data_IF_810552952661
#
_entry.id   IF_810552952661
#
_cell.length_a   1.000
_cell.length_b   1.000
_cell.length_c   1.000
_cell.angle_alpha   90.00
_cell.angle_beta   90.00
_cell.angle_gamma   90.00
#
_symmetry.space_group_name_H-M   'P 1'
#
loop_
_entity.id
_entity.type
_entity.pdbx_description
1 polymer ?
#
# COMPACT_ATOMS: atom_id res chain seq x y z
N UNK A 1 -42.79 43.90 3.45
CA UNK A 1 -42.12 42.65 3.88
C UNK A 1 -40.38 41.73 2.99
N UNK A 2 -40.02 41.90 4.04
CA UNK A 2 -38.78 41.82 3.64
C UNK A 2 -38.53 39.85 4.10
N UNK A 3 -38.38 39.46 2.70
CA UNK A 3 -37.77 38.13 2.50
C UNK A 3 -36.72 37.96 2.88
N UNK A 4 -36.04 37.29 4.08
CA UNK A 4 -34.48 36.83 4.56
C UNK A 4 -34.80 35.59 4.35
N UNK A 5 -33.79 35.44 3.10
CA UNK A 5 -33.39 34.11 2.61
C UNK A 5 -31.61 33.96 3.70
N UNK A 6 -31.78 33.30 4.61
CA UNK A 6 -30.81 32.45 5.16
C UNK A 6 -30.91 31.04 4.86
N UNK A 7 -29.60 31.30 4.09
CA UNK A 7 -28.92 29.73 3.62
C UNK A 7 -28.63 29.19 4.76
N UNK A 8 -28.52 27.64 4.56
CA UNK A 8 -28.43 26.56 5.65
C UNK A 8 -26.98 26.40 5.47
N UNK A 9 -26.00 26.97 5.79
CA UNK A 9 -24.61 26.12 5.62
C UNK A 9 -24.72 24.59 6.36
N UNK A 10 -24.65 23.97 5.45
CA UNK A 10 -25.12 22.28 5.48
C UNK A 10 -23.47 21.79 5.69
N UNK A 11 -22.80 22.04 6.80
CA UNK A 11 -21.52 21.34 7.29
C UNK A 11 -21.79 19.46 6.70
N UNK A 12 -20.97 19.08 5.33
CA UNK A 12 -20.35 17.89 5.16
C UNK A 12 -19.82 17.42 6.33
N UNK A 13 -20.34 16.91 6.99
CA UNK A 13 -19.35 15.93 8.06
C UNK A 13 -19.19 14.93 7.70
N UNK A 14 -17.61 14.51 7.01
CA UNK A 14 -17.07 13.57 6.23
C UNK A 14 -16.92 12.83 7.64
N UNK A 15 -17.91 11.79 8.30
CA UNK A 15 -17.53 10.69 9.21
C UNK A 15 -16.92 10.12 8.42
N UNK A 16 -15.30 9.10 8.66
CA UNK A 16 -14.83 8.04 8.23
C UNK A 16 -15.64 6.83 8.74
N UNK A 17 -16.24 6.13 7.79
CA UNK A 17 -16.49 4.52 7.67
C UNK A 17 -15.95 3.37 8.68
N UNK A 18 -16.26 3.73 9.90
CA UNK A 18 -15.69 2.88 10.76
C UNK A 18 -15.78 1.14 9.83
N UNK A 19 -14.54 0.55 9.80
CA UNK A 19 -15.01 -1.03 9.45
C UNK A 19 -14.76 -2.07 10.65
N UNK A 20 -16.12 -2.24 11.52
CA UNK A 20 -15.87 -2.95 12.72
C UNK A 20 -14.91 -4.32 12.92
N UNK A 21 -13.55 -4.36 13.10
CA UNK A 21 -12.56 -5.54 13.68
C UNK A 21 -13.06 -5.67 14.48
N UNK A 22 -13.00 -6.97 14.78
CA UNK A 22 -13.65 -8.09 16.47
C UNK A 22 -12.14 -8.34 16.73
N UNK A 23 -11.61 -8.13 17.51
CA UNK A 23 -10.88 -9.29 18.51
C UNK A 23 -9.51 -9.30 18.05
N UNK A 24 -7.85 -8.75 18.07
CA UNK A 24 -7.31 -8.90 17.98
C UNK A 24 -6.40 -9.55 19.43
N UNK A 25 -6.06 -10.72 19.22
CA UNK A 25 -5.19 -11.84 20.25
C UNK A 25 -3.78 -12.42 19.15
N UNK A 26 -3.27 -12.01 18.63
CA UNK A 26 -2.59 -12.81 17.28
C UNK A 26 -1.51 -12.92 17.99
N UNK A 27 -0.71 -13.71 18.59
CA UNK A 27 0.24 -14.16 18.85
C UNK A 27 0.76 -15.04 17.22
N UNK A 28 1.82 -14.55 16.93
CA UNK A 28 2.06 -14.93 15.50
C UNK A 28 2.56 -16.56 15.61
N UNK A 29 1.56 -17.07 14.52
CA UNK A 29 1.35 -18.38 14.75
C UNK A 29 1.98 -18.69 13.27
N UNK A 30 2.67 -19.80 13.86
CA UNK A 30 3.81 -20.63 11.98
C UNK A 30 2.83 -21.83 11.55
N UNK A 31 1.47 -20.84 10.94
CA UNK A 31 0.31 -21.74 10.32
C UNK A 31 0.48 -20.93 8.72
N UNK A 32 0.81 -21.52 7.73
CA UNK A 32 0.54 -20.99 6.69
C UNK A 32 0.16 -19.63 5.97
N UNK A 33 1.07 -18.76 5.95
CA UNK A 33 0.36 -17.64 5.78
C UNK A 33 -0.72 -17.46 4.98
N UNK A 34 -2.18 -16.70 5.09
CA UNK A 34 -3.19 -16.71 3.84
C UNK A 34 -3.05 -16.08 2.35
N UNK A 35 -1.82 -15.57 2.98
CA UNK A 35 -1.63 -14.56 1.54
C UNK A 35 -0.48 -15.49 0.34
N UNK A 36 -0.29 -16.76 0.60
CA UNK A 36 0.66 -17.16 -0.16
C UNK A 36 -0.15 -17.78 -1.36
N UNK A 37 -1.81 -17.82 -1.76
CA UNK A 37 -2.01 -18.13 -3.46
C UNK A 37 -1.68 -16.74 -4.04
N UNK A 38 -1.39 -17.26 -5.38
CA UNK A 38 -1.06 -16.66 -6.67
C UNK A 38 -2.02 -15.79 -6.65
N UNK A 39 -1.59 -14.44 -7.12
CA UNK A 39 -2.57 -13.25 -7.81
C UNK A 39 -3.30 -13.92 -8.85
N UNK A 40 -4.50 -13.06 -8.63
CA UNK A 40 -5.01 -13.15 -10.13
C UNK A 40 -5.11 -12.31 -10.61
N UNK A 41 -5.48 -11.82 -12.18
CA UNK A 41 -5.19 -10.41 -12.52
C UNK A 41 -6.27 -9.71 -11.54
N UNK A 42 -5.98 -8.21 -11.31
CA UNK A 42 -6.31 -7.06 -10.89
C UNK A 42 -6.97 -7.29 -9.64
N UNK A 43 -5.94 -7.72 -8.65
CA UNK A 43 -5.37 -8.16 -7.55
C UNK A 43 -4.60 -6.64 -6.85
N UNK A 44 -5.13 -6.86 -5.29
CA UNK A 44 -3.67 -6.14 -4.85
C UNK A 44 -3.46 -6.97 -3.63
N UNK A 45 -2.54 -6.66 -3.61
CA UNK A 45 -1.91 -7.58 -2.17
C UNK A 45 -0.31 -6.98 -1.93
N UNK A 46 -0.01 -7.76 -0.40
CA UNK A 46 1.42 -7.01 0.40
C UNK A 46 2.21 -8.06 -0.11
N UNK A 47 3.25 -7.02 0.00
CA UNK A 47 4.50 -8.03 -0.33
C UNK A 47 5.85 -7.29 0.33
N UNK A 48 6.95 -8.53 0.75
CA UNK A 48 8.17 -8.00 1.54
C UNK A 48 8.98 -8.96 0.78
N UNK A 49 10.50 -8.79 1.30
CA UNK A 49 11.82 -9.40 0.63
C UNK A 49 11.57 -9.47 -1.00
N UNK A 50 11.29 -8.05 -1.33
CA UNK A 50 11.22 -7.83 -2.88
C UNK A 50 12.85 -7.68 -3.50
N UNK A 51 12.87 -8.67 -4.51
CA UNK A 51 14.16 -8.57 -5.60
C UNK A 51 14.16 -8.28 -7.18
N UNK A 52 14.72 -7.70 -7.26
CA UNK A 52 14.91 -7.60 -9.07
C UNK A 52 15.58 -8.24 -9.80
N UNK A 53 15.04 -9.54 -10.21
CA UNK A 53 15.63 -10.37 -11.22
C UNK A 53 15.39 -9.59 -12.82
N UNK A 54 16.95 -9.08 -13.81
CA UNK A 54 16.63 -8.85 -15.32
C UNK A 54 16.87 -10.18 -15.81
N UNK A 55 15.95 -10.77 -16.82
CA UNK A 55 16.12 -11.64 -17.63
C UNK A 55 15.72 -10.71 -19.44
N UNK A 56 16.34 -10.75 -19.76
CA UNK A 56 16.78 -10.25 -20.81
C UNK A 56 16.18 -9.12 -21.14
N UNK A 57 14.97 -9.00 -22.01
CA UNK A 57 13.83 -7.60 -22.03
C UNK A 57 12.70 -7.24 -21.03
N UNK A 58 12.89 -8.64 -19.93
CA UNK A 58 11.87 -8.55 -18.89
C UNK A 58 12.44 -8.40 -17.68
N UNK A 59 11.57 -7.70 -16.93
CA UNK A 59 11.96 -7.11 -15.65
C UNK A 59 10.99 -8.40 -14.16
N UNK A 60 12.03 -9.27 -13.49
CA UNK A 60 11.17 -10.10 -12.90
C UNK A 60 11.33 -9.98 -11.41
N UNK A 61 10.24 -9.31 -10.86
CA UNK A 61 9.93 -8.67 -9.85
C UNK A 61 10.10 -10.15 -8.76
N UNK A 62 10.96 -10.79 -7.90
CA UNK A 62 10.58 -11.65 -6.79
C UNK A 62 10.03 -11.14 -5.57
N UNK A 63 9.22 -12.31 -4.85
CA UNK A 63 8.93 -11.49 -3.25
C UNK A 63 8.14 -12.43 -2.81
N UNK A 64 8.18 -12.35 -1.01
CA UNK A 64 7.16 -13.14 0.18
C UNK A 64 5.83 -12.35 -0.14
N UNK A 65 4.97 -13.15 0.06
CA UNK A 65 3.39 -12.37 0.23
C UNK A 65 3.83 -12.05 1.83
N UNK A 66 3.25 -10.45 1.70
CA UNK A 66 2.72 -10.35 3.56
C UNK A 66 1.26 -10.77 4.09
N UNK A 67 0.96 -11.32 4.90
CA UNK A 67 -0.53 -10.43 5.49
C UNK A 67 -0.97 -9.63 6.25
N UNK A 68 -1.41 -8.30 5.95
CA UNK A 68 -1.47 -7.08 6.36
C UNK A 68 -2.33 -6.76 7.18
N UNK A 69 -2.88 -6.64 8.18
CA UNK A 69 -3.99 -6.61 8.42
C UNK A 69 -4.39 -4.58 8.54
N UNK A 70 -5.11 -4.01 8.16
CA UNK A 70 -5.52 -2.82 8.05
C UNK A 70 -6.42 -2.05 8.78
N UNK A 71 -6.02 -0.84 9.65
CA UNK A 71 -7.50 -0.24 10.42
C UNK A 71 -7.25 0.77 9.99
N UNK A 72 -8.21 1.96 10.66
CA UNK A 72 -8.17 3.41 9.84
C UNK A 72 -8.37 3.76 10.96
N UNK A 73 -7.42 5.22 10.94
CA UNK A 73 -7.19 6.39 12.42
C UNK A 73 -7.77 7.60 11.91
N UNK A 74 -8.53 8.12 12.55
CA UNK A 74 -8.26 9.42 12.81
C UNK A 74 -7.39 10.44 12.83
N UNK A 75 -6.43 11.06 12.55
CA UNK A 75 -5.51 12.02 12.82
C UNK A 75 -5.83 13.15 12.83
N UNK A 76 -5.66 14.59 13.34
CA UNK A 76 -5.37 15.79 13.18
C UNK A 76 -4.02 16.20 12.92
N UNK A 77 -4.11 16.92 11.98
CA UNK A 77 -2.24 17.48 11.56
C UNK A 77 -2.03 18.68 12.66
N UNK A 78 -0.77 19.33 12.40
CA UNK A 78 -0.74 20.40 13.05
C UNK A 78 -1.88 21.83 13.27
N UNK A 79 -2.31 21.36 12.32
CA UNK A 79 -3.31 22.78 12.18
C UNK A 79 -4.86 22.04 12.90
N UNK A 80 -4.99 21.14 13.53
CA UNK A 80 -6.18 20.72 13.85
C UNK A 80 -7.50 20.29 12.77
N UNK A 81 -6.62 19.97 11.51
CA UNK A 81 -7.50 19.33 10.66
C UNK A 81 -7.30 17.81 10.72
N UNK A 82 -8.96 17.52 10.70
CA UNK A 82 -9.17 15.52 11.37
C UNK A 82 -8.83 15.29 9.46
N UNK A 83 -7.74 14.46 9.47
CA UNK A 83 -7.69 13.01 8.39
C UNK A 83 -7.66 11.52 8.70
N UNK A 84 -7.99 10.61 7.91
CA UNK A 84 -7.94 9.28 7.86
C UNK A 84 -6.34 9.11 7.35
N UNK A 85 -6.06 8.53 8.42
CA UNK A 85 -5.04 7.56 7.73
C UNK A 85 -4.98 5.69 7.89
N UNK A 86 -4.17 5.30 7.13
CA UNK A 86 -4.37 3.63 7.04
C UNK A 86 -3.00 3.38 7.91
N UNK A 87 -3.43 2.85 9.06
CA UNK A 87 -2.06 1.88 9.94
C UNK A 87 -2.28 0.59 9.40
N UNK A 88 -1.21 0.19 9.27
CA UNK A 88 -0.51 -1.44 9.06
C UNK A 88 0.26 -1.88 10.07
N UNK A 89 -0.55 -3.50 10.01
CA UNK A 89 0.00 -4.18 11.51
C UNK A 89 0.64 -5.48 10.66
N UNK A 90 1.36 -6.27 11.11
CA UNK A 90 1.93 -7.51 9.97
C UNK A 90 1.28 -8.65 10.70
N UNK A 91 0.60 -9.27 10.08
CA UNK A 91 0.27 -10.27 10.69
C UNK A 91 1.02 -11.87 10.63
N UNK A 92 1.47 -11.80 9.21
CA UNK A 92 2.81 -12.80 8.89
C UNK A 92 3.02 -12.72 7.40
N UNK A 93 4.51 -13.61 7.10
CA UNK A 93 5.09 -13.57 6.26
C UNK A 93 5.27 -14.37 5.68
N UNK A 94 5.07 -14.91 4.60
CA UNK A 94 4.97 -16.05 3.58
C UNK A 94 5.79 -16.88 3.35
N UNK A 95 6.51 -18.24 3.54
CA UNK A 95 7.43 -18.36 3.43
C UNK A 95 8.04 -19.12 1.76
N UNK A 96 7.04 -18.93 0.90
CA UNK A 96 7.35 -19.19 -0.47
C UNK A 96 7.78 -18.12 -1.09
N UNK A 97 8.36 -18.22 -1.67
CA UNK A 97 9.00 -16.55 -2.75
C UNK A 97 8.24 -17.20 -4.30
N UNK A 98 7.63 -16.13 -4.50
CA UNK A 98 7.02 -16.10 -5.75
C UNK A 98 7.23 -15.05 -6.71
N UNK A 99 6.92 -14.56 -8.00
CA UNK A 99 7.28 -14.37 -8.93
C UNK A 99 6.27 -13.72 -10.08
N UNK A 100 6.70 -12.41 -10.01
CA UNK A 100 6.24 -11.46 -11.12
C UNK A 100 6.68 -10.37 -12.46
N UNK A 101 6.01 -10.95 -13.59
CA UNK A 101 6.55 -9.43 -14.46
C UNK A 101 6.41 -8.07 -14.29
N UNK A 102 7.33 -7.14 -13.72
CA UNK A 102 7.23 -5.91 -13.69
C UNK A 102 6.95 -5.31 -15.03
N UNK A 103 5.80 -4.46 -15.09
CA UNK A 103 5.30 -3.84 -16.25
C UNK A 103 6.38 -2.74 -16.75
N UNK A 104 6.89 -2.11 -17.96
CA UNK A 104 8.23 -1.23 -17.88
C UNK A 104 7.25 0.70 -17.62
N UNK A 105 6.25 0.17 -17.22
CA UNK A 105 5.36 1.56 -17.52
C UNK A 105 5.18 1.56 -16.22
N UNK A 106 5.03 0.96 -14.84
CA UNK A 106 4.73 0.62 -13.92
C UNK A 106 4.58 1.94 -13.01
N UNK A 107 3.69 2.06 -11.75
CA UNK A 107 3.80 3.66 -11.35
C UNK A 107 4.60 3.46 -9.82
N UNK A 108 4.96 3.69 -9.02
CA UNK A 108 5.36 3.90 -7.94
C UNK A 108 5.12 5.26 -6.96
N UNK A 109 4.47 4.57 -5.79
CA UNK A 109 4.21 5.74 -5.00
C UNK A 109 5.01 5.48 -3.26
N UNK A 110 5.00 6.29 -2.89
CA UNK A 110 5.67 6.37 -1.26
C UNK A 110 5.71 8.10 -0.86
N UNK A 111 5.36 7.82 0.03
CA UNK A 111 4.88 9.10 1.28
C UNK A 111 6.09 10.24 1.01
N UNK A 112 7.14 10.24 0.82
CA UNK A 112 8.55 10.42 0.76
C UNK A 112 8.51 11.30 -0.89
N UNK A 113 7.66 10.32 -1.61
CA UNK A 113 7.37 11.79 -3.01
C UNK A 113 6.41 12.68 -3.09
N UNK A 114 5.97 12.66 -2.31
CA UNK A 114 4.43 13.67 -2.29
C UNK A 114 5.14 15.20 -1.93
N UNK A 115 6.35 15.56 -1.84
CA UNK A 115 6.19 16.76 -1.94
C UNK A 115 7.70 16.86 -3.01
N UNK A 116 7.55 16.17 -3.82
CA UNK A 116 8.93 16.05 -5.35
C UNK A 116 8.23 16.12 -6.60
N UNK A 117 8.45 16.88 -7.23
CA UNK A 117 8.31 17.16 -8.79
C UNK A 117 9.12 15.91 -9.41
N UNK A 118 8.68 14.90 -9.55
CA UNK A 118 9.39 13.87 -10.33
C UNK A 118 8.80 13.04 -11.30
N UNK A 119 9.09 13.22 -12.25
CA UNK A 119 8.46 12.01 -13.39
C UNK A 119 8.10 10.83 -12.56
N UNK A 120 7.57 9.60 -13.75
CA UNK A 120 7.06 8.80 -13.62
C UNK A 120 8.86 7.49 -13.73
N UNK A 121 9.96 7.89 -14.38
CA UNK A 121 11.10 7.81 -14.71
C UNK A 121 11.78 7.47 -13.19
N UNK A 122 11.64 9.05 -12.89
CA UNK A 122 12.18 9.17 -11.43
C UNK A 122 11.69 8.60 -10.04
N UNK A 123 10.39 8.57 -10.11
CA UNK A 123 9.58 7.63 -9.13
C UNK A 123 10.23 5.92 -9.01
N UNK A 124 9.96 5.26 -10.54
CA UNK A 124 10.63 4.35 -10.85
C UNK A 124 11.80 3.98 -10.32
N UNK A 125 13.07 4.91 -10.27
CA UNK A 125 14.27 5.34 -9.54
C UNK A 125 14.19 4.86 -8.58
N UNK A 126 13.04 5.37 -7.93
CA UNK A 126 13.33 5.23 -6.50
C UNK A 126 12.53 4.07 -5.89
N UNK A 127 11.82 3.47 -6.22
CA UNK A 127 11.31 2.09 -6.09
C UNK A 127 12.82 0.97 -6.32
N UNK A 128 13.89 0.99 -7.21
CA UNK A 128 14.90 0.30 -7.37
C UNK A 128 15.69 0.87 -6.50
N UNK A 129 15.56 1.83 -5.81
CA UNK A 129 16.78 2.02 -4.71
C UNK A 129 16.25 1.82 -3.01
N UNK A 130 14.59 1.68 -3.18
CA UNK A 130 14.27 1.40 -2.06
C UNK A 130 14.19 -0.35 -2.14
N UNK A 131 14.46 -1.24 -3.15
CA UNK A 131 14.86 -2.51 -2.76
C UNK A 131 16.47 -2.92 -2.46
N UNK A 132 17.32 -2.07 -2.37
CA UNK A 132 18.60 -1.77 -1.78
C UNK A 132 18.96 -1.41 -0.17
N UNK A 133 17.38 -1.06 0.72
CA UNK A 133 17.10 -0.63 1.34
C UNK A 133 16.97 -1.58 2.72
N UNK A 134 17.72 -1.47 3.99
CA UNK A 134 17.21 -2.11 5.70
C UNK A 134 16.88 -1.18 6.54
N UNK A 135 16.07 -1.55 7.30
CA UNK A 135 14.94 -2.72 7.32
C UNK A 135 14.53 -3.06 5.69
N UNK A 136 14.16 -4.22 5.28
CA UNK A 136 13.37 -4.51 4.09
C UNK A 136 12.30 -3.77 3.98
N UNK A 137 11.70 -2.97 3.12
CA UNK A 137 10.42 -2.26 3.03
C UNK A 137 8.82 -3.26 3.26
N UNK A 138 8.38 -2.99 3.45
CA UNK A 138 6.77 -3.74 2.53
C UNK A 138 6.08 -2.46 1.61
N UNK A 139 5.71 -3.12 0.93
CA UNK A 139 4.79 -3.13 -0.43
C UNK A 139 3.22 -3.30 -0.49
N UNK A 140 2.69 -2.45 -1.32
CA UNK A 140 1.31 -2.87 -1.86
C UNK A 140 1.38 -3.21 -3.47
N UNK A 141 1.16 -4.44 -3.77
CA UNK A 141 1.38 -4.40 -5.11
C UNK A 141 -0.18 -4.89 -6.43
N UNK A 142 -0.26 -3.77 -7.10
CA UNK A 142 -1.26 -4.04 -7.95
C UNK A 142 -0.50 -4.72 -9.32
N UNK A 143 -1.51 -5.86 -9.66
CA UNK A 143 -1.54 -7.18 -10.64
C UNK A 143 -2.76 -6.33 -11.90
N UNK A 144 -2.26 -5.89 -12.70
CA UNK A 144 -3.13 -5.58 -14.21
C UNK A 144 -2.55 -6.53 -15.35
N UNK A 145 -3.19 -7.54 -16.25
CA UNK A 145 -2.60 -8.13 -17.45
C UNK A 145 -1.43 -9.39 -16.67
N UNK A 146 -1.66 -9.68 -15.45
CA UNK A 146 -0.82 -10.62 -14.88
C UNK A 146 0.35 -10.26 -14.85
N UNK A 147 0.83 -9.01 -14.78
CA UNK A 147 1.99 -7.74 -14.54
C UNK A 147 1.78 -7.03 -13.52
N UNK A 148 2.79 -6.83 -12.92
CA UNK A 148 2.74 -5.68 -11.52
C UNK A 148 2.44 -4.23 -11.89
N UNK A 149 1.63 -3.40 -12.06
CA UNK A 149 1.00 -2.52 -12.90
C UNK A 149 1.36 -1.00 -11.68
N UNK A 150 1.06 -1.23 -10.77
CA UNK A 150 1.58 -0.33 -9.56
C UNK A 150 2.11 -0.91 -8.40
N UNK A 151 2.83 -0.38 -7.56
CA UNK A 151 3.84 -0.07 -6.22
C UNK A 151 3.38 0.83 -5.11
N UNK A 152 3.02 0.40 -4.20
CA UNK A 152 2.95 1.55 -2.83
C UNK A 152 4.11 1.39 -2.15
N UNK A 153 4.91 1.74 -1.74
CA UNK A 153 5.89 1.43 -0.12
C UNK A 153 4.89 2.32 1.02
N UNK A 154 4.50 0.79 1.83
CA UNK A 154 3.92 1.03 3.29
C UNK A 154 4.86 1.60 4.08
N UNK A 155 4.23 1.88 5.01
CA UNK A 155 5.29 2.69 6.48
C UNK A 155 4.39 1.78 7.16
N UNK A 156 5.01 0.64 7.92
CA UNK A 156 4.41 -0.06 9.03
C UNK A 156 4.67 0.70 10.74
N UNK A 157 3.37 0.33 11.10
CA UNK A 157 3.78 1.09 12.54
C UNK A 157 4.16 0.01 13.51
#
# INVERSE_FOLDING_TARGET
MKLLFALPFMLLLVSCKEANNNNMNSKVRPEPCTCEARPDSDTVFFATKVQLQEMGDKKIIHYNCAAIAIAIASVNDETGMERCENIYELECVGTVKDSLILSDSFTYFAEELAAMDLTREGAQNLFYEALKSKPTPYFEFTVGNKELRAISKIKMQ
#
